data_IF_349467111264
#
_entry.id   IF_349467111264
#
_cell.length_a   1.000
_cell.length_b   1.000
_cell.length_c   1.000
_cell.angle_alpha   90.00
_cell.angle_beta   90.00
_cell.angle_gamma   90.00
#
_symmetry.space_group_name_H-M   'P 1'
#
loop_
_entity.id
_entity.type
_entity.pdbx_description
1 polymer ?
#
# COMPACT_ATOMS: atom_id res chain seq x y z
N UNK A 1 -5.45 3.76 -11.75
CA UNK A 1 -6.40 4.54 -10.88
C UNK A 1 -5.75 5.78 -10.90
N UNK A 2 -6.54 6.79 -10.77
CA UNK A 2 -5.88 8.34 -10.79
C UNK A 2 -6.04 8.77 -11.79
N UNK A 3 -5.54 10.45 -12.27
CA UNK A 3 -6.35 11.44 -13.20
C UNK A 3 -5.03 10.71 -14.77
N UNK A 4 -5.40 10.66 -15.76
CA UNK A 4 -5.06 10.22 -16.69
C UNK A 4 -2.99 11.60 -16.93
N UNK A 5 -2.40 10.95 -16.78
CA UNK A 5 -1.35 12.21 -17.43
C UNK A 5 -0.64 12.41 -16.07
N UNK A 6 -1.35 12.69 -14.95
CA UNK A 6 -0.70 13.42 -13.79
C UNK A 6 0.50 12.67 -13.28
N UNK A 7 0.73 11.90 -13.17
CA UNK A 7 2.02 11.17 -12.47
C UNK A 7 3.71 11.82 -13.42
N UNK A 8 3.45 11.60 -14.63
CA UNK A 8 4.53 12.11 -15.16
C UNK A 8 4.63 14.06 -15.09
N UNK A 9 3.27 14.44 -15.05
CA UNK A 9 3.51 15.76 -14.74
C UNK A 9 4.42 16.23 -13.07
N UNK A 10 4.24 15.36 -12.33
CA UNK A 10 4.22 15.30 -11.00
C UNK A 10 6.19 15.02 -11.04
N UNK A 11 6.39 13.56 -11.38
CA UNK A 11 8.02 13.53 -11.19
C UNK A 11 8.77 14.24 -11.46
N UNK A 12 9.10 15.53 -11.35
CA UNK A 12 10.02 16.48 -11.39
C UNK A 12 10.11 16.66 -10.15
N UNK A 13 8.90 16.38 -9.18
CA UNK A 13 8.85 17.10 -7.94
C UNK A 13 8.57 15.81 -6.63
N UNK A 14 8.68 15.09 -7.17
CA UNK A 14 8.92 13.78 -6.29
C UNK A 14 9.99 13.87 -5.05
N UNK A 15 9.97 13.12 -4.28
CA UNK A 15 11.30 13.13 -3.11
C UNK A 15 11.12 11.26 -3.06
N UNK A 16 12.61 10.48 -3.26
CA UNK A 16 12.52 9.45 -2.68
C UNK A 16 13.07 9.48 -1.25
N UNK A 17 12.38 9.01 -0.46
CA UNK A 17 12.23 8.54 0.71
C UNK A 17 12.52 7.16 1.14
N UNK A 18 13.20 6.96 2.13
CA UNK A 18 13.41 5.26 2.55
C UNK A 18 11.96 5.35 3.68
N UNK A 19 12.21 3.87 3.68
CA UNK A 19 10.88 3.52 4.70
C UNK A 19 10.79 3.85 6.07
N UNK A 20 12.03 4.12 6.65
CA UNK A 20 12.51 4.21 7.95
C UNK A 20 12.65 6.13 8.26
N UNK A 21 12.45 6.50 7.40
CA UNK A 21 11.87 8.02 7.11
C UNK A 21 10.75 7.90 8.04
N UNK A 22 9.68 7.06 7.90
CA UNK A 22 8.00 7.69 8.56
C UNK A 22 7.90 6.92 9.96
N UNK A 23 9.27 6.81 10.70
CA UNK A 23 9.28 6.48 11.99
C UNK A 23 8.48 7.69 12.96
N UNK A 24 7.68 7.12 13.55
CA UNK A 24 7.32 8.01 14.33
C UNK A 24 5.39 8.54 13.76
N UNK A 25 5.78 8.68 12.27
CA UNK A 25 4.52 8.77 11.65
C UNK A 25 3.01 8.17 11.76
N UNK A 26 1.79 8.77 11.82
CA UNK A 26 0.74 7.89 11.32
C UNK A 26 0.55 8.10 9.80
N UNK A 27 -0.14 6.73 8.96
CA UNK A 27 -0.08 6.98 7.95
C UNK A 27 -1.55 6.43 7.26
N UNK A 28 -2.50 7.00 6.70
CA UNK A 28 -3.80 6.72 6.62
C UNK A 28 -3.57 5.65 4.97
N UNK A 29 -4.34 4.33 5.40
CA UNK A 29 -3.61 3.38 4.33
C UNK A 29 -5.33 3.32 3.65
N UNK A 30 -4.61 3.62 2.48
CA UNK A 30 -6.25 2.86 1.56
C UNK A 30 -6.13 1.35 1.25
N UNK A 31 -7.49 0.68 2.27
CA UNK A 31 -7.38 -0.61 2.27
C UNK A 31 -7.65 -1.42 0.61
N UNK A 32 -8.87 -0.94 0.16
CA UNK A 32 -9.30 -1.36 -0.99
C UNK A 32 -8.08 -1.82 -1.88
N UNK A 33 -7.23 -0.67 -2.22
CA UNK A 33 -6.14 -0.70 -3.07
C UNK A 33 -5.27 -1.74 -3.06
N UNK A 34 -4.81 -2.12 -1.93
CA UNK A 34 -3.85 -3.02 -1.35
C UNK A 34 -4.82 -4.90 -1.61
N UNK A 35 -5.82 -4.86 -1.50
CA UNK A 35 -6.42 -5.81 -1.70
C UNK A 35 -6.58 -6.26 -3.45
N UNK A 36 -6.81 -5.10 -4.13
CA UNK A 36 -7.07 -5.35 -5.51
C UNK A 36 -5.56 -5.48 -5.38
N UNK A 37 -4.17 -4.89 -5.40
CA UNK A 37 -2.84 -5.07 -5.99
C UNK A 37 -2.95 -6.72 -5.52
N UNK A 38 -3.18 -6.87 -4.66
CA UNK A 38 -2.21 -8.83 -4.23
C UNK A 38 -3.57 -9.32 -5.22
N UNK A 39 -4.61 -9.46 -5.28
CA UNK A 39 -5.48 -10.13 -6.35
C UNK A 39 -4.79 -10.20 -7.84
N UNK A 40 -4.04 -8.80 -8.28
CA UNK A 40 -4.04 -8.98 -9.14
C UNK A 40 -2.53 -9.53 -9.84
N UNK A 41 -1.82 -9.98 -8.92
CA UNK A 41 0.03 -10.67 -8.95
C UNK A 41 -0.68 -11.92 -9.67
N UNK A 42 -0.29 -11.97 -10.81
CA UNK A 42 -0.27 -13.35 -11.76
C UNK A 42 0.48 -14.52 -11.17
N UNK A 43 2.03 -13.92 -10.85
CA UNK A 43 2.29 -15.49 -9.82
C UNK A 43 1.96 -15.41 -9.07
N UNK A 44 0.86 -14.94 -8.14
CA UNK A 44 0.41 -15.64 -6.96
C UNK A 44 -0.88 -16.65 -7.18
N UNK A 45 -1.54 -16.07 -8.32
CA UNK A 45 -2.58 -17.15 -8.80
C UNK A 45 -2.01 -18.74 -8.68
N UNK A 46 -3.02 -19.11 -8.24
CA UNK A 46 -3.27 -20.77 -8.21
C UNK A 46 -1.84 -21.13 -7.11
N UNK A 47 -1.03 -20.45 -6.49
CA UNK A 47 0.25 -20.19 -5.43
C UNK A 47 0.30 -20.19 -4.25
N UNK A 48 -0.46 -18.96 -4.13
CA UNK A 48 -0.58 -18.34 -2.54
C UNK A 48 -2.24 -18.30 -2.56
N UNK A 49 -2.33 -19.14 -1.06
CA UNK A 49 -3.39 -19.00 -0.96
C UNK A 49 -4.00 -17.61 -0.34
N UNK A 50 -4.76 -16.62 -0.24
CA UNK A 50 -5.00 -15.66 -0.01
C UNK A 50 -4.04 -14.78 0.38
N UNK A 51 -3.85 -14.08 -1.02
CA UNK A 51 -2.56 -13.88 -1.22
C UNK A 51 -2.54 -11.60 -0.50
N UNK A 52 -4.10 -11.60 -0.31
CA UNK A 52 -4.60 -10.07 0.36
C UNK A 52 -3.84 -10.05 1.90
N UNK A 53 -4.71 -11.14 2.33
CA UNK A 53 -4.47 -11.45 3.59
C UNK A 53 -2.70 -11.52 3.98
N UNK A 54 -2.19 -12.49 3.17
CA UNK A 54 -0.29 -12.80 3.19
C UNK A 54 0.19 -11.45 2.86
N UNK A 55 -0.08 -10.42 2.09
CA UNK A 55 0.55 -9.32 1.72
C UNK A 55 0.45 -8.16 2.91
N UNK A 56 -1.09 -8.40 3.23
CA UNK A 56 -0.82 -7.06 4.29
C UNK A 56 -0.77 -7.51 5.83
N UNK A 57 -0.55 -8.40 6.12
CA UNK A 57 0.14 -9.13 7.18
C UNK A 57 1.46 -8.72 7.01
N UNK A 58 2.41 -8.99 6.53
CA UNK A 58 3.85 -8.51 6.18
C UNK A 58 4.20 -7.29 5.66
N UNK A 59 3.11 -6.25 5.49
CA UNK A 59 3.40 -4.67 5.20
C UNK A 59 2.55 -4.01 6.63
N UNK A 60 1.91 -4.77 7.65
CA UNK A 60 1.32 -4.05 8.42
C UNK A 60 3.01 -4.51 9.38
N UNK A 61 3.34 -6.05 9.57
CA UNK A 61 4.02 -6.42 10.47
C UNK A 61 5.45 -5.41 9.93
N UNK A 62 6.17 -5.00 8.82
CA UNK A 62 6.99 -4.47 8.63
C UNK A 62 6.98 -2.94 9.10
N UNK A 63 5.95 -2.15 8.62
CA UNK A 63 5.61 -0.88 9.36
C UNK A 63 6.07 -0.34 10.54
N UNK A 64 5.01 -1.54 11.16
CA UNK A 64 4.79 -1.50 12.76
C UNK A 64 6.05 -1.63 13.22
N UNK A 65 6.82 -2.48 12.70
CA UNK A 65 8.79 -2.65 13.54
C UNK A 65 9.46 -1.28 13.14
N UNK A 66 8.88 -0.21 12.15
CA UNK A 66 9.91 1.02 12.06
C UNK A 66 9.04 1.94 12.78
N UNK A 67 8.21 1.59 13.78
CA UNK A 67 7.18 2.42 14.11
C UNK A 67 6.40 3.16 13.83
N UNK A 68 5.70 2.88 12.70
CA UNK A 68 4.86 3.32 11.75
C UNK A 68 3.54 2.85 12.02
N UNK A 69 2.46 3.67 12.62
CA UNK A 69 0.79 3.69 12.89
C UNK A 69 0.10 3.26 11.59
N UNK A 70 -0.97 2.46 11.82
CA UNK A 70 -1.35 2.53 10.33
C UNK A 70 -2.47 2.92 10.75
N UNK A 71 -3.48 4.04 9.67
CA UNK A 71 -4.92 3.40 9.58
C UNK A 71 -5.68 3.21 8.69
N UNK A 72 -6.59 2.09 8.54
CA UNK A 72 -6.71 1.75 7.40
C UNK A 72 -8.07 2.87 6.91
N UNK A 73 -8.44 3.02 5.83
CA UNK A 73 -9.38 3.26 5.26
C UNK A 73 -9.81 2.21 4.58
N UNK A 74 -12.07 2.06 5.00
CA UNK A 74 -12.24 0.96 4.23
C UNK A 74 -13.27 1.86 3.04
N UNK A 75 -13.22 1.59 1.82
CA UNK A 75 -13.96 2.41 0.79
C UNK A 75 -16.03 2.13 1.74
N UNK A 76 -16.42 2.94 1.47
CA UNK A 76 -18.33 3.11 1.83
C UNK A 76 -18.85 2.52 0.57
N UNK A 77 -19.88 3.25 0.19
CA UNK A 77 -20.50 3.39 -0.96
C UNK A 77 -19.89 4.53 -2.06
N UNK A 78 -20.18 4.30 -3.55
CA UNK A 78 -19.39 4.70 -4.54
C UNK A 78 -20.34 6.09 -4.55
#
# INVERSE_FOLDING_TARGET
>A
MGVNDLWPILEPVKQHLQLHNLCGKTIAVDLSLWVCEAQTVKKMIGTVMKPHLRNLFFRISCLTLMDVKLVFVMEGEP
#
